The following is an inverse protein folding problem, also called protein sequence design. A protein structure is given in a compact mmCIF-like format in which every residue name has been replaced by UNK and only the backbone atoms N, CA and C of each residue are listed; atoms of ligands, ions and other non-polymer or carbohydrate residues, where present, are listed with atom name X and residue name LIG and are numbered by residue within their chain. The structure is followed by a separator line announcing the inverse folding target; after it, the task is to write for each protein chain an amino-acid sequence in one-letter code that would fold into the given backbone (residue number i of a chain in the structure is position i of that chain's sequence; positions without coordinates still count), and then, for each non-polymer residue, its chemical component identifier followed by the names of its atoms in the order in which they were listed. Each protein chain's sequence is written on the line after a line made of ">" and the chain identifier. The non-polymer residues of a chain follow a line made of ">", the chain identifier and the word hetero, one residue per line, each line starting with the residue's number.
data_IF_210703722969
#
_entry.id   IF_210703722969
#
_cell.length_a   1.000
_cell.length_b   1.000
_cell.length_c   1.000
_cell.angle_alpha   90.00
_cell.angle_beta   90.00
_cell.angle_gamma   90.00
#
_symmetry.space_group_name_H-M   'P 1'
#
loop_
_entity.id
_entity.type
_entity.pdbx_description
1 polymer ?
#
# COMPACT_ATOMS: atom_id res chain seq x y z
N UNK A 1 17.18 -16.81 8.23
CA UNK A 1 17.72 -15.81 7.97
C UNK A 1 18.39 -15.17 9.13
N UNK A 2 19.71 -14.55 8.97
CA UNK A 2 20.29 -13.68 9.93
C UNK A 2 20.23 -12.33 9.93
N UNK A 3 20.43 -11.62 10.53
CA UNK A 3 20.44 -9.77 10.80
C UNK A 3 21.08 -9.08 8.99
N UNK A 4 22.12 -9.36 9.16
CA UNK A 4 22.81 -9.08 8.09
C UNK A 4 22.06 -9.26 6.47
N UNK A 5 21.79 -10.54 6.40
CA UNK A 5 20.84 -11.00 5.43
C UNK A 5 19.62 -9.84 5.12
N UNK A 6 19.14 -10.04 6.66
CA UNK A 6 17.37 -9.25 6.55
C UNK A 6 18.03 -8.28 6.21
N UNK A 7 18.83 -7.06 6.74
CA UNK A 7 18.80 -5.67 6.84
C UNK A 7 19.54 -5.86 5.17
N UNK A 8 20.47 -6.29 4.55
CA UNK A 8 20.70 -6.56 2.88
C UNK A 8 19.63 -6.32 1.77
N UNK A 9 18.48 -7.58 2.42
CA UNK A 9 17.60 -7.96 1.70
C UNK A 9 16.54 -6.69 1.98
N UNK A 10 16.10 -5.89 3.22
CA UNK A 10 15.60 -4.74 3.14
C UNK A 10 15.55 -3.61 2.51
N UNK A 11 17.10 -3.60 2.51
CA UNK A 11 17.68 -2.45 2.09
C UNK A 11 17.49 -2.38 0.55
N UNK A 12 17.62 -3.61 -0.30
CA UNK A 12 17.57 -3.58 -1.25
C UNK A 12 16.17 -3.40 -2.39
N UNK A 13 15.08 -3.70 -1.14
CA UNK A 13 13.78 -3.47 -1.62
C UNK A 13 13.28 -2.00 -1.47
N UNK A 14 13.05 -1.51 -2.92
CA UNK A 14 12.88 0.06 -2.44
C UNK A 14 12.08 0.16 -3.41
N UNK A 15 11.61 -0.36 -4.90
CA UNK A 15 10.63 0.28 -5.84
C UNK A 15 10.03 -1.38 -6.08
N UNK A 16 8.36 -1.49 -6.87
CA UNK A 16 7.63 -3.04 -6.61
C UNK A 16 8.68 -4.08 -7.72
N UNK A 17 9.36 -3.24 -8.46
CA UNK A 17 10.30 -3.83 -9.24
C UNK A 17 11.68 -5.00 -8.64
N UNK A 18 12.05 -4.80 -7.80
CA UNK A 18 13.49 -4.90 -6.93
C UNK A 18 12.25 -6.33 -6.10
N UNK A 19 11.24 -6.05 -6.18
CA UNK A 19 10.79 -7.90 -6.22
C UNK A 19 11.22 -9.25 -6.60
N UNK A 20 10.60 -9.04 -8.09
CA UNK A 20 11.23 -9.22 -8.82
C UNK A 20 12.72 -10.09 -9.00
N UNK A 21 13.66 -9.21 -8.63
CA UNK A 21 15.31 -9.40 -8.05
C UNK A 21 15.35 -10.80 -7.38
N UNK A 22 14.70 -10.38 -6.65
CA UNK A 22 14.89 -11.32 -5.47
C UNK A 22 13.86 -12.56 -5.21
N UNK A 23 12.91 -12.33 -6.19
CA UNK A 23 12.31 -14.08 -6.40
C UNK A 23 13.22 -14.94 -6.74
N UNK A 24 12.88 -16.45 -7.00
CA UNK A 24 13.86 -17.67 -6.57
C UNK A 24 14.79 -17.86 -5.87
N UNK A 25 15.27 -16.67 -5.14
CA UNK A 25 16.05 -16.64 -3.97
C UNK A 25 15.13 -16.90 -2.42
N UNK A 26 14.05 -15.86 -2.47
CA UNK A 26 13.35 -16.02 -1.29
C UNK A 26 12.27 -16.14 -1.21
N UNK A 27 11.16 -16.44 -0.32
CA UNK A 27 9.71 -17.03 -0.34
C UNK A 27 9.18 -15.64 -0.78
N UNK A 28 8.28 -15.40 -1.56
CA UNK A 28 7.41 -14.52 -2.42
C UNK A 28 6.38 -13.71 -1.33
N UNK A 29 6.47 -14.22 -0.49
CA UNK A 29 5.40 -14.05 0.70
C UNK A 29 5.97 -13.09 1.61
N UNK A 30 7.19 -13.49 1.74
CA UNK A 30 8.25 -12.96 2.73
C UNK A 30 8.59 -11.27 2.13
N UNK A 31 9.12 -11.17 0.68
CA UNK A 31 9.25 -10.30 -0.02
C UNK A 31 8.08 -9.56 -0.11
N UNK A 32 6.97 -9.79 -0.08
CA UNK A 32 5.77 -9.16 -0.33
C UNK A 32 5.85 -8.04 1.16
N UNK A 33 5.46 -9.42 1.89
CA UNK A 33 5.46 -8.71 3.59
C UNK A 33 6.60 -7.70 4.52
N UNK A 34 7.77 -7.78 3.62
CA UNK A 34 8.99 -6.90 3.97
C UNK A 34 8.90 -5.97 3.41
N UNK A 35 8.38 -5.66 1.46
CA UNK A 35 8.42 -4.01 1.23
C UNK A 35 7.14 -3.47 1.41
N UNK A 36 6.09 -4.14 2.03
CA UNK A 36 4.61 -4.07 2.55
C UNK A 36 4.68 -2.99 4.10
N UNK A 37 5.62 -3.35 4.52
CA UNK A 37 5.83 -2.97 5.91
C UNK A 37 6.68 -2.06 5.65
N UNK A 38 8.16 -1.95 5.24
CA UNK A 38 8.95 -0.55 4.60
C UNK A 38 8.35 0.05 3.84
N UNK A 39 7.11 0.16 2.84
CA UNK A 39 6.68 1.25 2.47
C UNK A 39 5.64 1.54 3.61
N UNK A 40 4.96 0.95 4.14
CA UNK A 40 3.96 1.63 5.16
C UNK A 40 4.62 2.40 6.44
N UNK A 41 5.89 2.01 7.08
CA UNK A 41 6.80 2.84 7.59
C UNK A 41 7.28 3.76 7.00
N UNK A 42 7.72 4.18 5.88
CA UNK A 42 8.26 5.05 5.24
C UNK A 42 7.38 5.97 5.21
N UNK A 43 5.94 5.57 4.31
CA UNK A 43 4.49 6.61 4.20
C UNK A 43 4.20 7.15 5.72
N UNK A 44 3.98 6.58 7.00
CA UNK A 44 3.98 7.34 8.40
C UNK A 44 4.79 8.14 8.59
N UNK A 45 6.16 7.83 8.61
CA UNK A 45 7.60 8.69 8.99
C UNK A 45 7.42 9.80 8.04
N UNK A 46 7.03 9.97 6.89
CA UNK A 46 6.87 10.96 6.05
C UNK A 46 5.11 11.78 5.39
N UNK A 47 4.71 10.84 6.29
CA UNK A 47 2.82 11.14 5.70
C UNK A 47 2.36 13.46 5.29
N UNK A 48 2.93 13.65 6.62
CA UNK A 48 2.71 15.40 7.16
C UNK A 48 3.72 15.85 6.29
N UNK A 49 4.86 15.64 5.94
CA UNK A 49 6.17 16.09 4.61
C UNK A 49 5.37 16.52 3.42
N UNK A 50 5.23 15.06 3.11
CA UNK A 50 4.73 14.86 1.47
C UNK A 50 3.22 15.71 1.63
N UNK A 51 2.25 15.74 2.77
CA UNK A 51 1.20 16.35 2.54
C UNK A 51 1.16 17.47 2.05
N UNK A 52 1.83 18.30 3.02
CA UNK A 52 2.18 19.95 2.84
C UNK A 52 2.70 20.03 1.67
N UNK A 53 3.00 19.39 0.52
CA UNK A 53 3.24 19.49 -0.75
C UNK A 53 1.97 19.35 -1.66
N UNK A 54 0.91 19.49 -1.27
CA UNK A 54 -0.47 19.14 -1.66
C UNK A 54 -0.83 19.99 -2.79
N UNK A 55 -1.03 21.56 -2.14
CA UNK A 55 -0.94 22.43 -3.00
C UNK A 55 -0.11 22.85 -4.69
N UNK A 56 1.04 22.08 -4.22
CA UNK A 56 2.02 22.10 -5.38
C UNK A 56 2.06 20.99 -6.32
N UNK A 57 1.81 19.61 -5.66
CA UNK A 57 0.98 18.48 -6.58
C UNK A 57 0.08 19.01 -7.28
N UNK A 58 -0.94 19.75 -6.87
CA UNK A 58 -2.28 20.03 -7.78
C UNK A 58 -1.86 20.80 -8.71
N UNK A 59 -0.81 22.20 -8.54
CA UNK A 59 -0.54 22.77 -9.99
C UNK A 59 -0.24 22.93 -10.88
N UNK A 60 1.11 21.11 -10.32
CA UNK A 60 1.37 20.92 -11.26
C UNK A 60 0.88 19.56 -12.31
N UNK A 61 0.33 18.54 -11.03
CA UNK A 61 -0.95 18.17 -11.91
C UNK A 61 -1.82 18.78 -12.99
N UNK A 62 -2.38 20.07 -12.66
CA UNK A 62 -2.97 20.56 -13.46
C UNK A 62 -2.52 21.00 -14.81
N UNK A 63 -0.99 21.34 -14.76
CA UNK A 63 -0.18 21.69 -15.79
C UNK A 63 0.31 20.13 -16.92
N UNK A 64 -0.73 19.17 -16.55
CA UNK A 64 -0.20 17.85 -17.32
C UNK A 64 0.69 17.11 -17.23
N UNK A 65 1.44 17.22 -15.75
CA UNK A 65 2.13 16.34 -14.97
C UNK A 65 0.93 15.31 -14.63
N UNK A 66 1.73 13.91 -14.49
CA UNK A 66 0.60 12.35 -14.20
C UNK A 66 0.80 12.46 -12.71
N UNK A 67 -0.17 11.05 -12.23
CA UNK A 67 0.04 11.30 -10.69
C UNK A 67 1.31 9.94 -10.71
N UNK A 68 1.45 9.51 -11.33
CA UNK A 68 2.99 8.37 -10.93
C UNK A 68 3.84 9.50 -11.62
N UNK A 69 4.22 10.63 -11.85
CA UNK A 69 5.51 11.22 -12.21
C UNK A 69 5.61 11.96 -10.90
N UNK A 70 4.74 12.53 -10.70
CA UNK A 70 4.40 13.05 -9.31
C UNK A 70 4.78 12.15 -7.68
N UNK A 71 4.48 10.55 -8.15
CA UNK A 71 4.55 9.34 -7.13
C UNK A 71 5.80 9.68 -6.98
N UNK A 72 6.54 9.21 -8.16
CA UNK A 72 8.23 8.98 -8.34
C UNK A 72 9.03 10.45 -7.93
N UNK A 73 8.38 11.57 -8.50
CA UNK A 73 9.04 12.92 -7.93
C UNK A 73 8.81 13.14 -6.38
N UNK A 74 8.00 12.46 -5.53
CA UNK A 74 7.84 12.92 -4.34
C UNK A 74 8.16 11.56 -3.77
N UNK A 75 8.78 10.50 -4.29
CA UNK A 75 9.28 8.95 -3.92
C UNK A 75 7.85 8.77 -2.60
N UNK A 76 6.26 8.67 -3.25
CA UNK A 76 5.39 8.61 -1.93
C UNK A 76 4.40 7.45 -3.28
N UNK A 77 3.67 6.39 -2.29
CA UNK A 77 2.73 5.89 -3.03
C UNK A 77 1.69 6.13 -3.97
N UNK A 78 1.62 5.72 -5.50
CA UNK A 78 0.54 6.41 -6.22
C UNK A 78 -0.66 6.66 -5.81
N UNK A 79 -1.33 5.61 -5.09
CA UNK A 79 -2.60 5.97 -4.75
C UNK A 79 -2.65 7.24 -3.94
N UNK A 80 -1.64 7.12 -3.20
CA UNK A 80 -1.52 8.29 -1.54
C UNK A 80 -1.52 9.80 -2.50
N UNK A 81 -0.71 9.40 -3.39
CA UNK A 81 -0.23 11.06 -3.91
C UNK A 81 -1.25 11.23 -4.80
N UNK A 82 -2.47 10.50 -5.35
CA UNK A 82 -3.47 10.71 -5.75
C UNK A 82 -4.57 11.28 -5.06
N UNK A 83 -4.71 10.65 -3.81
CA UNK A 83 -5.48 11.06 -2.85
C UNK A 83 -5.04 12.66 -2.24
N UNK A 84 -3.82 12.82 -2.10
CA UNK A 84 -3.17 14.27 -1.95
C UNK A 84 -4.44 15.55 -2.87
N UNK A 85 -3.81 15.24 -3.85
CA UNK A 85 -4.00 15.60 -5.52
C UNK A 85 -5.85 16.24 -5.25
N UNK A 86 -6.30 15.08 -5.11
CA UNK A 86 -7.66 15.40 -5.20
C UNK A 86 -8.58 16.11 -3.85
N UNK A 87 -8.00 15.34 -2.98
CA UNK A 87 -8.63 16.09 -1.46
C UNK A 87 -8.23 17.99 -1.52
N UNK A 88 -6.74 17.97 -2.24
CA UNK A 88 -6.68 19.69 -2.30
C UNK A 88 -7.24 20.12 -3.55
N UNK A 89 -7.87 19.51 -4.17
CA UNK A 89 -8.76 19.86 -5.89
C UNK A 89 -10.34 19.74 -5.29
N UNK A 90 -10.90 19.58 -3.92
CA UNK A 90 -11.93 20.08 -3.10
C UNK A 90 -13.00 18.28 -2.74
N UNK A 91 -12.20 17.38 -3.81
CA UNK A 91 -13.03 16.33 -3.46
C UNK A 91 -13.01 15.58 -1.93
N UNK A 92 -13.70 15.10 -1.66
CA UNK A 92 -14.06 14.49 -0.52
C UNK A 92 -13.37 12.84 0.07
N UNK A 93 -12.53 12.44 1.12
CA UNK A 93 -11.83 11.76 1.11
C UNK A 93 -12.94 10.33 0.53
N UNK A 94 -14.29 10.25 0.83
CA UNK A 94 -15.29 9.08 0.46
C UNK A 94 -15.05 9.16 -0.74
N UNK A 95 -15.25 10.44 -1.52
CA UNK A 95 -15.49 10.16 -3.34
C UNK A 95 -14.40 9.68 -3.77
N UNK A 96 -13.40 10.06 -3.21
CA UNK A 96 -11.78 9.73 -3.73
C UNK A 96 -11.71 8.27 -3.33
N UNK A 97 -12.27 7.61 -2.41
CA UNK A 97 -12.52 6.13 -2.26
C UNK A 97 -13.24 5.55 -3.37
N UNK A 98 -14.41 6.06 -3.43
CA UNK A 98 -15.18 5.63 -4.68
C UNK A 98 -15.08 5.69 -5.77
N UNK A 99 -14.34 6.38 -6.55
CA UNK A 99 -13.47 6.39 -7.62
C UNK A 99 -12.35 5.70 -7.67
N UNK A 100 -11.34 5.22 -6.58
CA UNK A 100 -10.87 4.01 -6.91
C UNK A 100 -11.51 2.70 -6.96
N UNK A 101 -12.25 2.36 -6.19
CA UNK A 101 -13.00 1.08 -6.45
C UNK A 101 -13.69 1.22 -8.31
N UNK A 102 -14.51 2.78 -7.90
CA UNK A 102 -14.81 2.43 -9.68
C UNK A 102 -14.44 3.55 -10.61
N UNK A 103 -12.98 3.57 -11.00
CA UNK A 103 -12.43 4.71 -12.02
C UNK A 103 -13.42 5.01 -12.70
N UNK A 104 -14.26 4.41 -13.44
CA UNK A 104 -15.36 4.46 -14.99
C UNK A 104 -16.53 5.21 -14.31
N UNK A 105 -16.41 5.57 -12.97
CA UNK A 105 -17.35 6.82 -12.58
C UNK A 105 -16.74 8.28 -12.95
N UNK A 106 -15.36 8.36 -13.06
CA UNK A 106 -15.20 9.65 -13.11
C UNK A 106 -15.87 10.49 -14.48
N UNK A 107 -15.85 11.48 -14.86
CA UNK A 107 -15.89 12.16 -15.61
C UNK A 107 -14.90 12.41 -16.44
N UNK A 108 -13.72 12.52 -16.30
CA UNK A 108 -12.84 12.45 -16.83
C UNK A 108 -11.82 11.24 -17.64
N UNK A 109 -12.06 10.71 -18.65
CA UNK A 109 -11.40 9.13 -19.18
C UNK A 109 -10.23 9.33 -18.84
N UNK A 110 -9.34 10.71 -19.52
CA UNK A 110 -8.06 10.92 -18.97
C UNK A 110 -7.56 10.61 -17.66
N UNK A 111 -8.37 11.07 -16.24
CA UNK A 111 -8.23 11.08 -14.94
C UNK A 111 -8.52 9.45 -14.63
N UNK A 112 -9.50 9.26 -15.25
CA UNK A 112 -10.02 7.64 -14.80
C UNK A 112 -8.50 6.48 -15.52
N UNK A 113 -7.95 7.03 -16.25
CA UNK A 113 -6.90 6.35 -17.26
C UNK A 113 -5.27 6.64 -16.08
N UNK A 114 -5.27 7.54 -15.64
CA UNK A 114 -4.36 8.12 -14.63
C UNK A 114 -4.51 7.29 -12.92
N UNK A 115 -5.81 7.34 -12.88
CA UNK A 115 -6.51 6.81 -11.38
C UNK A 115 -6.34 5.25 -11.48
N UNK A 116 -6.47 4.87 -12.76
CA UNK A 116 -6.12 2.75 -12.86
C UNK A 116 -4.85 2.62 -12.84
N UNK A 117 -4.03 3.16 -13.85
CA UNK A 117 -2.41 3.32 -13.63
C UNK A 117 -2.09 3.36 -12.47
N UNK A 118 -2.83 4.59 -11.55
CA UNK A 118 -1.98 4.72 -9.91
C UNK A 118 -2.57 3.18 -9.22
N UNK A 119 -3.62 2.35 -9.50
CA UNK A 119 -3.85 1.22 -8.70
C UNK A 119 -3.23 0.30 -9.19
N UNK A 120 -2.74 -0.16 -10.71
CA UNK A 120 -1.92 -0.60 -11.06
C UNK A 120 -0.57 -1.26 -9.96
N UNK A 121 0.07 0.31 -9.95
CA UNK A 121 1.23 0.29 -10.07
C UNK A 121 1.60 0.38 -8.46
N UNK A 122 0.56 0.47 -7.63
CA UNK A 122 0.66 0.48 -6.27
C UNK A 122 0.12 -0.95 -5.45
N UNK A 123 1.53 -1.52 -4.87
CA UNK A 123 1.02 -2.61 -4.91
C UNK A 123 0.85 -2.76 -3.08
N UNK A 124 1.00 -1.40 -2.67
CA UNK A 124 0.50 -1.54 -1.09
C UNK A 124 -1.05 -1.15 -0.44
N UNK A 125 -1.45 0.25 -1.35
CA UNK A 125 -2.88 1.05 -0.97
C UNK A 125 -3.99 0.57 -1.72
N UNK A 126 -3.07 -0.12 -2.86
CA UNK A 126 -4.82 -0.66 -3.99
C UNK A 126 -5.42 -1.20 -3.03
N UNK A 127 -7.14 -1.71 -3.80
CA UNK A 127 -8.03 -2.45 -3.68
C UNK A 127 -7.58 -4.17 -3.41
N UNK A 128 -6.53 -4.20 -4.18
CA UNK A 128 -6.44 -5.52 -4.68
C UNK A 128 -5.09 -6.10 -3.42
N UNK A 129 -3.66 -5.07 -3.28
CA UNK A 129 -3.19 -5.03 -2.22
C UNK A 129 -3.87 -5.14 -0.90
N UNK A 130 -4.51 -4.39 -0.78
CA UNK A 130 -5.50 -4.81 0.71
C UNK A 130 -5.88 -6.16 0.62
N UNK A 131 -6.57 -6.74 -0.46
CA UNK A 131 -7.03 -7.99 0.07
C UNK A 131 -6.10 -9.01 0.18
N UNK A 132 -5.24 -8.95 -0.68
CA UNK A 132 -3.99 -9.80 -0.33
C UNK A 132 -3.26 -9.76 1.31
N UNK A 133 -3.40 -8.36 1.49
CA UNK A 133 -2.63 -8.25 2.91
C UNK A 133 -3.82 -8.41 4.01
N UNK A 134 -4.97 -8.65 3.92
CA UNK A 134 -6.16 -9.06 4.49
C UNK A 134 -5.94 -10.45 4.72
N UNK A 135 -6.29 -11.71 3.68
CA UNK A 135 -5.83 -12.78 3.04
C UNK A 135 -4.80 -13.56 3.96
N UNK A 136 -3.98 -12.47 3.56
CA UNK A 136 -2.24 -13.19 4.48
C UNK A 136 -2.20 -12.99 5.95
N UNK A 137 -3.28 -11.87 6.66
CA UNK A 137 -3.77 -11.94 7.72
C UNK A 137 -4.08 -12.90 8.28
N UNK A 138 -5.37 -13.29 8.04
CA UNK A 138 -6.36 -14.66 8.34
C UNK A 138 -5.09 -15.67 8.33
N UNK A 139 -4.78 -16.17 6.99
CA UNK A 139 -3.91 -17.08 6.94
C UNK A 139 -2.72 -17.05 8.09
N UNK A 140 -2.00 -16.12 8.58
CA UNK A 140 -0.98 -16.00 9.52
C UNK A 140 -1.70 -16.57 10.87
N UNK A 141 -2.86 -15.60 11.05
CA UNK A 141 -3.50 -16.15 12.11
C UNK A 141 -3.87 -17.91 12.13
N UNK A 142 -4.73 -18.71 11.13
CA UNK A 142 -5.02 -19.90 11.21
C UNK A 142 -3.30 -20.70 11.54
N UNK A 143 -2.14 -20.21 11.00
CA UNK A 143 -1.04 -20.42 11.31
C UNK A 143 -0.62 -20.78 13.05
N UNK A 144 -1.18 -19.60 13.37
CA UNK A 144 -1.08 -19.34 15.33
C UNK A 144 -1.62 -20.11 15.80
N UNK A 145 -3.41 -20.19 15.74
CA UNK A 145 -4.31 -21.51 16.20
C UNK A 145 -3.82 -22.53 16.07
N UNK A 146 -3.24 -23.33 14.92
CA UNK A 146 -2.77 -24.64 14.58
C UNK A 146 -1.49 -24.78 15.15
N UNK A 147 -0.47 -24.03 15.75
CA UNK A 147 0.28 -23.96 16.63
C UNK A 147 -0.17 -24.08 18.20
N UNK A 148 -0.91 -23.15 17.99
CA UNK A 148 -1.16 -23.63 20.18
C UNK A 148 -1.75 -24.55 19.90
N UNK A 149 -3.06 -24.94 19.32
CA UNK A 149 -3.73 -26.14 19.53
C UNK A 149 -2.80 -27.38 19.65
N UNK A 150 -1.49 -27.19 18.37
CA UNK A 150 -0.74 -27.72 18.25
C UNK A 150 0.12 -28.15 20.24
N UNK A 151 -0.05 -27.43 20.69
CA UNK A 151 0.77 -26.90 22.28
C UNK A 151 -0.18 -27.04 22.98
N UNK A 152 -1.45 -27.68 23.14
CA UNK A 152 -2.40 -27.46 23.67
C UNK A 152 -2.65 -26.35 24.74
N UNK A 153 -2.05 -25.20 24.43
CA UNK A 153 -2.39 -24.22 24.80
C UNK A 153 -3.90 -23.13 24.12
N UNK A 154 -4.69 -22.76 25.29
CA UNK A 154 -5.91 -22.44 25.26
C UNK A 154 -5.83 -21.25 25.13
N UNK A 155 -6.44 -20.41 24.14
CA UNK A 155 -6.59 -18.44 24.10
C UNK A 155 -8.04 -17.64 23.78
N UNK A 156 -8.14 -16.35 23.72
CA UNK A 156 -9.29 -16.00 23.60
C UNK A 156 -8.82 -14.78 22.37
N UNK A 157 -9.65 -15.36 21.11
CA UNK A 157 -9.76 -14.13 19.88
C UNK A 157 -10.39 -13.22 19.79
N UNK A 158 -10.42 -12.36 19.05
CA UNK A 158 -11.35 -11.14 19.60
C UNK A 158 -12.42 -11.01 19.26
N UNK A 159 -13.33 -12.33 18.46
CA UNK A 159 -14.34 -12.50 18.63
C UNK A 159 -15.10 -12.53 20.32
N UNK A 160 -14.17 -13.80 20.92
CA UNK A 160 -14.21 -13.49 22.01
C UNK A 160 -13.88 -12.62 23.34
N UNK A 161 -13.56 -11.83 23.28
CA UNK A 161 -13.50 -10.79 23.69
C UNK A 161 -14.67 -9.52 23.69
N UNK A 162 -15.11 -10.00 22.56
CA UNK A 162 -16.38 -8.86 22.19
C UNK A 162 -17.21 -8.81 22.54
N UNK A 163 -18.04 -10.14 22.87
CA UNK A 163 -19.01 -10.29 23.75
C UNK A 163 -19.06 -10.23 25.78
N UNK A 164 -17.33 -9.70 26.37
CA UNK A 164 -17.72 -9.94 27.57
C UNK A 164 -17.68 -8.25 27.91
#
# INVERSE_FOLDING_TARGET
>A
MDYAEYKELYNSLRKPADLESHRGRYDDRLLDTLYTQKTSRDVKKRFYIVKQNAPRMLKEWRKGKTIMELSDKYKFPPILTAMFIFLEDGTSKKDFWASINDPDSLESPEVADEIREAIENDIVYSPDANDRQRERGIWGEDLTHQWLDGQGITYRTENDLRDT
#
